data_IF_888737193948
#
_entry.id   IF_888737193948
#
_cell.length_a   1.000
_cell.length_b   1.000
_cell.length_c   1.000
_cell.angle_alpha   90.00
_cell.angle_beta   90.00
_cell.angle_gamma   90.00
#
_symmetry.space_group_name_H-M   'P 1'
#
loop_
_entity.id
_entity.type
_entity.pdbx_description
1 polymer ?
#
# COMPACT_ATOMS: atom_id res chain seq x y z
N UNK A 1 -2.11 3.83 12.31
CA UNK A 1 -3.27 4.14 11.81
C UNK A 1 -3.49 4.10 9.90
N UNK A 2 -4.28 3.54 9.19
CA UNK A 2 -4.00 2.79 7.96
C UNK A 2 -4.77 4.02 6.77
N UNK A 3 -3.73 4.16 5.76
CA UNK A 3 -4.24 4.90 4.34
C UNK A 3 -3.96 3.65 3.56
N UNK A 4 -4.54 3.80 2.35
CA UNK A 4 -4.21 3.37 1.24
C UNK A 4 -3.27 3.61 0.63
N UNK A 5 -3.04 2.89 -0.28
CA UNK A 5 -1.63 3.16 -1.33
C UNK A 5 -2.64 4.39 -2.25
N UNK A 6 -4.03 4.22 -2.59
CA UNK A 6 -4.52 5.22 -3.96
C UNK A 6 -4.58 6.35 -3.21
N UNK A 7 -4.88 6.22 -1.94
CA UNK A 7 -5.08 7.61 -1.44
C UNK A 7 -3.81 8.63 -1.52
N UNK A 8 -2.94 8.28 -1.45
CA UNK A 8 -1.70 9.14 -1.80
C UNK A 8 -1.45 9.11 -3.19
N UNK A 9 -1.77 8.11 -3.97
CA UNK A 9 -1.74 8.79 -5.09
C UNK A 9 0.10 8.39 -5.98
N UNK A 10 -0.53 7.23 -7.13
CA UNK A 10 0.10 7.19 -8.43
C UNK A 10 0.97 5.66 -8.59
N UNK A 11 0.00 4.96 -9.47
CA UNK A 11 0.38 3.82 -10.10
C UNK A 11 2.06 3.79 -10.37
N UNK A 12 2.99 3.44 -9.51
CA UNK A 12 4.23 3.74 -9.64
C UNK A 12 4.81 4.66 -10.72
N UNK A 13 5.34 5.60 -10.02
CA UNK A 13 6.59 6.50 -11.11
C UNK A 13 6.54 7.75 -10.05
N UNK A 14 5.72 8.75 -9.77
CA UNK A 14 5.89 9.91 -9.79
C UNK A 14 4.95 10.39 -8.39
N UNK A 15 5.65 10.05 -6.81
CA UNK A 15 4.84 9.78 -5.78
C UNK A 15 4.31 11.13 -5.74
N UNK A 16 2.96 11.85 -5.85
CA UNK A 16 2.70 13.14 -5.69
C UNK A 16 1.38 13.46 -4.87
N UNK A 17 2.04 14.16 -3.87
CA UNK A 17 0.72 14.17 -2.58
C UNK A 17 -1.10 14.59 -3.58
N UNK A 18 -1.68 13.88 -2.83
CA UNK A 18 -3.18 14.43 -2.99
C UNK A 18 -3.06 15.63 -2.80
N UNK A 19 -4.34 16.65 -3.53
CA UNK A 19 -4.53 18.00 -3.27
C UNK A 19 -5.47 18.06 -2.16
N UNK A 20 -5.99 17.04 -1.98
CA UNK A 20 -6.45 16.97 -0.35
C UNK A 20 -6.13 15.42 0.21
N UNK A 21 -4.95 15.43 1.11
CA UNK A 21 -4.27 14.29 1.84
C UNK A 21 -4.95 14.27 3.08
N UNK A 22 -5.35 13.20 3.56
CA UNK A 22 -5.89 12.69 4.64
C UNK A 22 -5.45 12.81 5.77
N UNK A 23 -6.36 13.66 6.50
CA UNK A 23 -5.64 14.43 7.91
C UNK A 23 -4.60 13.96 8.90
N UNK A 24 -4.84 12.37 8.81
CA UNK A 24 -4.02 11.95 9.31
C UNK A 24 -2.06 12.30 8.82
N UNK A 25 -2.00 12.45 7.70
CA UNK A 25 -1.04 12.28 7.10
C UNK A 25 -0.45 13.96 7.47
N UNK A 26 -1.30 14.78 7.55
CA UNK A 26 -1.43 16.32 7.67
C UNK A 26 -0.66 16.55 9.23
N UNK A 27 -1.18 15.60 10.04
CA UNK A 27 -1.12 15.87 11.66
C UNK A 27 0.66 14.73 11.63
N UNK A 28 0.85 14.01 11.09
CA UNK A 28 2.06 13.25 11.04
C UNK A 28 3.21 14.00 10.34
N UNK A 29 2.98 15.07 10.24
CA UNK A 29 3.48 16.48 9.09
C UNK A 29 4.26 15.59 8.00
N UNK A 30 3.18 15.15 7.28
CA UNK A 30 3.50 14.78 6.19
C UNK A 30 4.84 13.16 6.43
N UNK A 31 4.91 12.65 7.13
CA UNK A 31 5.68 11.44 7.16
C UNK A 31 4.50 10.57 7.07
N UNK A 32 5.24 9.22 5.85
CA UNK A 32 4.12 7.70 6.16
C UNK A 32 5.10 6.71 6.69
N UNK A 33 4.94 5.32 7.06
CA UNK A 33 5.75 4.48 6.29
C UNK A 33 4.95 3.52 5.03
N UNK A 34 6.05 2.87 4.59
CA UNK A 34 5.42 2.60 3.48
C UNK A 34 6.55 1.11 3.23
N UNK A 35 6.22 0.15 3.44
CA UNK A 35 6.86 -1.14 3.05
C UNK A 35 8.52 -1.37 4.34
N UNK A 36 7.96 -0.56 5.27
CA UNK A 36 8.82 -0.74 6.55
C UNK A 36 9.77 0.52 6.71
N UNK A 37 10.02 1.72 5.53
CA UNK A 37 10.38 2.53 5.69
C UNK A 37 9.71 3.75 5.54
N UNK A 38 10.30 4.95 6.78
CA UNK A 38 9.54 5.98 6.65
C UNK A 38 9.87 7.01 5.69
N UNK A 39 8.90 7.74 5.03
CA UNK A 39 9.04 8.40 3.90
C UNK A 39 8.44 9.73 4.24
N UNK A 40 9.17 10.96 4.07
CA UNK A 40 8.65 12.47 3.98
C UNK A 40 7.94 12.79 2.38
N UNK A 41 7.07 13.70 3.02
CA UNK A 41 7.07 14.16 1.48
C UNK A 41 7.57 15.91 1.33
N UNK A 42 8.30 16.19 0.22
CA UNK A 42 9.36 17.56 0.26
C UNK A 42 8.66 18.48 -0.80
N UNK A 43 7.16 18.76 -0.84
CA UNK A 43 6.53 19.48 -2.13
C UNK A 43 6.71 18.93 -3.58
N UNK A 44 7.96 18.28 -4.25
CA UNK A 44 7.83 17.33 -5.48
C UNK A 44 7.86 16.37 -5.30
N UNK A 45 7.80 15.40 -4.64
CA UNK A 45 7.59 14.19 -3.76
C UNK A 45 7.74 13.42 -2.88
N UNK A 46 7.68 12.25 -2.50
CA UNK A 46 8.09 11.33 -1.45
C UNK A 46 9.70 10.72 -1.59
N UNK A 47 10.40 11.30 0.18
CA UNK A 47 11.67 10.82 -0.13
C UNK A 47 11.95 9.71 1.31
N UNK A 48 12.61 8.41 0.60
CA UNK A 48 12.76 7.82 1.87
C UNK A 48 13.71 8.77 2.81
N UNK A 49 13.47 8.57 4.27
CA UNK A 49 14.35 9.45 5.12
C UNK A 49 15.18 8.31 6.27
N UNK A 50 14.29 6.66 6.08
CA UNK A 50 14.90 5.78 7.08
C UNK A 50 14.10 4.69 7.62
N UNK A 51 15.01 3.07 7.95
CA UNK A 51 13.94 2.24 8.84
C UNK A 51 13.12 2.36 9.70
N UNK A 52 12.00 1.89 9.75
CA UNK A 52 10.92 2.72 10.65
C UNK A 52 11.37 1.71 11.69
N UNK A 53 11.08 2.22 12.85
CA UNK A 53 11.12 1.37 14.28
C UNK A 53 9.60 1.54 14.91
N UNK A 54 10.37 0.89 15.78
CA UNK A 54 8.50 0.38 17.12
C UNK A 54 8.05 2.02 17.64
N UNK A 55 8.84 3.11 17.19
CA UNK A 55 8.56 4.49 17.92
C UNK A 55 7.77 5.06 16.56
N UNK A 56 7.48 4.48 15.45
CA UNK A 56 7.01 4.75 14.37
C UNK A 56 5.63 4.37 14.18
N UNK A 57 5.11 3.48 15.06
CA UNK A 57 4.03 2.81 15.21
C UNK A 57 2.88 3.95 15.55
N UNK A 58 2.55 4.83 15.37
CA UNK A 58 1.66 5.93 15.30
C UNK A 58 1.82 6.98 14.00
N UNK A 59 2.86 6.45 13.15
CA UNK A 59 3.01 7.10 11.39
C UNK A 59 1.73 6.64 11.30
N UNK A 60 1.09 7.66 10.12
CA UNK A 60 -0.07 6.61 8.79
C UNK A 60 1.05 5.35 8.07
N UNK A 61 0.44 4.47 8.41
CA UNK A 61 0.91 3.45 7.70
C UNK A 61 0.24 2.77 6.32
N UNK A 62 1.03 2.96 5.26
CA UNK A 62 0.46 3.46 3.82
C UNK A 62 0.23 1.28 3.68
N UNK A 63 -0.57 1.04 3.37
CA UNK A 63 -1.13 -0.16 2.94
C UNK A 63 -0.71 -0.01 1.68
N UNK A 64 0.39 -0.82 0.66
CA UNK A 64 0.10 -1.46 -0.36
C UNK A 64 -0.53 -2.95 -0.65
N UNK A 65 -2.24 -2.95 -0.58
CA UNK A 65 -2.61 -4.29 -1.31
C UNK A 65 -1.92 -5.27 -2.03
N UNK A 66 -1.93 -6.55 -1.61
CA UNK A 66 -1.26 -7.48 -2.68
C UNK A 66 -2.58 -8.39 -2.95
N UNK A 67 -2.68 -9.28 -4.35
CA UNK A 67 -3.85 -9.70 -4.52
C UNK A 67 -4.48 -11.03 -3.70
N UNK A 68 -3.16 -11.46 -2.55
CA UNK A 68 -3.25 -12.66 -2.08
C UNK A 68 -4.00 -12.21 -0.75
N UNK A 69 -4.14 -11.04 -0.40
CA UNK A 69 -5.23 -10.49 0.97
C UNK A 69 -6.58 -10.13 0.26
N UNK A 70 -6.64 -10.39 -1.08
CA UNK A 70 -8.26 -10.22 -1.74
C UNK A 70 -9.03 -11.44 -0.99
N UNK A 71 -10.56 -11.66 -0.74
CA UNK A 71 -11.48 -12.82 -0.60
C UNK A 71 -11.55 -13.43 -2.01
N UNK A 72 -10.62 -12.89 -3.05
CA UNK A 72 -11.17 -14.12 -3.87
C UNK A 72 -10.11 -14.54 -4.51
N UNK A 73 -9.31 -15.03 -3.60
CA UNK A 73 -7.52 -15.40 -3.59
C UNK A 73 -7.65 -16.43 -2.90
N UNK A 74 -6.96 -17.75 -3.23
CA UNK A 74 -6.86 -18.76 -2.77
C UNK A 74 -5.42 -19.68 -3.70
N UNK A 75 -5.30 -20.34 -2.25
CA UNK A 75 -3.76 -21.35 -2.64
C UNK A 75 -4.45 -22.90 -2.99
N UNK A 76 -4.39 -22.90 -4.28
CA UNK A 76 -4.81 -24.55 -4.99
C UNK A 76 -3.68 -25.96 -4.17
N UNK A 77 -4.35 -26.68 -3.87
CA UNK A 77 -3.56 -27.75 -3.53
C UNK A 77 -2.18 -28.21 -4.33
N UNK A 78 -1.96 -27.68 -5.45
CA UNK A 78 -0.89 -27.88 -6.74
C UNK A 78 0.16 -26.51 -6.03
N UNK A 79 -0.53 -25.89 -4.58
CA UNK A 79 0.60 -24.57 -4.44
C UNK A 79 0.73 -23.45 -5.28
N UNK A 80 -0.05 -23.04 -6.31
CA UNK A 80 -0.44 -22.50 -7.20
C UNK A 80 -1.57 -21.34 -6.57
N UNK A 81 -0.98 -20.12 -6.56
CA UNK A 81 -1.92 -19.07 -6.03
C UNK A 81 -2.71 -18.84 -7.14
N UNK A 82 -4.49 -18.50 -6.91
CA UNK A 82 -5.68 -18.41 -7.86
C UNK A 82 -6.44 -17.58 -7.19
N UNK A 83 -6.37 -16.75 -8.22
CA UNK A 83 -7.53 -15.78 -8.53
C UNK A 83 -9.06 -16.16 -8.59
N UNK A 84 -9.93 -16.37 -8.20
CA UNK A 84 -11.65 -16.98 -8.82
C UNK A 84 -11.89 -15.95 -9.42
N UNK A 85 -12.07 -14.38 -8.86
CA UNK A 85 -12.67 -13.52 -9.44
C UNK A 85 -12.38 -13.15 -11.36
N UNK A 86 -11.03 -13.72 -11.18
CA UNK A 86 -10.16 -13.37 -12.74
C UNK A 86 -10.02 -14.54 -13.68
N UNK A 87 -10.24 -15.94 -12.70
CA UNK A 87 -10.05 -17.37 -13.36
C UNK A 87 -8.49 -17.56 -13.72
N UNK A 88 -7.33 -16.78 -13.33
CA UNK A 88 -6.14 -16.98 -13.02
C UNK A 88 -5.01 -17.13 -12.48
N UNK A 89 -4.37 -18.39 -12.37
CA UNK A 89 -2.96 -18.11 -11.74
C UNK A 89 -2.17 -16.61 -11.72
N UNK A 90 -1.96 -16.37 -10.39
CA UNK A 90 -0.88 -15.09 -10.10
C UNK A 90 0.16 -15.36 -9.39
N UNK A 91 1.08 -14.29 -9.75
CA UNK A 91 2.46 -14.77 -8.94
C UNK A 91 2.54 -13.47 -7.99
N UNK A 92 3.43 -14.10 -7.07
CA UNK A 92 3.68 -13.06 -5.31
C UNK A 92 3.60 -11.59 -5.70
N UNK A 93 3.89 -10.98 -7.02
CA UNK A 93 3.92 -9.85 -7.24
C UNK A 93 3.03 -9.49 -7.91
N UNK A 94 1.60 -9.97 -8.15
CA UNK A 94 0.33 -9.77 -9.03
C UNK A 94 -0.40 -8.53 -7.75
N UNK A 95 -0.42 -6.95 -8.32
CA UNK A 95 -1.27 -6.43 -8.23
C UNK A 95 -2.89 -6.48 -7.43
N UNK A 96 -3.41 -6.18 -6.41
CA UNK A 96 -4.44 -6.27 -6.61
C UNK A 96 -5.66 -5.85 -7.65
N UNK A 97 -7.06 -7.03 -8.28
CA UNK A 97 -7.62 -6.36 -9.00
C UNK A 97 -8.60 -5.37 -8.77
N UNK A 98 -9.09 -4.94 -9.70
CA UNK A 98 -9.78 -3.44 -10.02
C UNK A 98 -11.01 -3.93 -8.55
N UNK A 99 -11.60 -4.83 -8.08
CA UNK A 99 -12.69 -5.15 -7.51
C UNK A 99 -11.90 -6.01 -6.12
N UNK A 100 -10.99 -5.36 -5.99
CA UNK A 100 -10.29 -5.75 -4.44
C UNK A 100 -11.02 -5.44 -3.69
N UNK A 101 -11.45 -6.62 -2.41
CA UNK A 101 -12.18 -6.19 -1.46
C UNK A 101 -10.92 -7.28 -0.29
N UNK A 102 -10.65 -6.69 0.75
CA UNK A 102 -10.13 -7.60 1.35
C UNK A 102 -11.30 -8.62 2.54
N UNK A 103 -9.81 -9.59 2.88
CA UNK A 103 -10.68 -10.63 3.17
C UNK A 103 -10.90 -10.70 4.99
#
# INVERSE_FOLDING_TARGET
>A
MRVKYYDIFGMRGQIKMSVNPPQCIVDANFHIVLDGVVHQYVGIGWVPVRDATPEDENLPQVFSPHCSQCKHYDVLKDKKMYCFKSHKCITARKRPCKDYSEQ
#
